data_IF_076364202271
#
_entry.id   IF_076364202271
#
_cell.length_a   1.000
_cell.length_b   1.000
_cell.length_c   1.000
_cell.angle_alpha   90.00
_cell.angle_beta   90.00
_cell.angle_gamma   90.00
#
_symmetry.space_group_name_H-M   'P 1'
#
loop_
_entity.id
_entity.type
_entity.pdbx_description
1 polymer ?
#
# COMPACT_ATOMS: atom_id res chain seq x y z
N UNK A 1 19.83 -3.86 3.90
CA UNK A 1 19.59 -2.26 5.09
C UNK A 1 18.18 -3.12 6.01
N UNK A 2 18.52 -3.17 7.41
CA UNK A 2 17.51 -3.06 8.73
C UNK A 2 16.91 -1.77 8.79
N UNK A 3 15.41 -2.13 9.29
CA UNK A 3 14.84 -1.30 9.53
C UNK A 3 13.94 -1.99 10.49
N UNK A 4 14.13 -1.36 11.75
CA UNK A 4 12.81 -1.35 13.00
C UNK A 4 11.65 -0.51 12.87
N UNK A 5 10.53 -0.99 12.66
CA UNK A 5 9.10 -0.30 12.51
C UNK A 5 8.88 -0.79 14.60
N UNK A 6 8.86 0.01 15.19
CA UNK A 6 8.19 0.75 16.40
C UNK A 6 6.38 1.05 16.10
N UNK A 7 5.99 0.37 16.46
CA UNK A 7 4.25 0.64 16.54
C UNK A 7 3.20 1.02 17.84
N UNK A 8 2.46 0.85 17.98
CA UNK A 8 1.44 0.43 19.28
C UNK A 8 1.35 -0.99 19.14
N UNK A 9 1.20 -1.40 18.19
CA UNK A 9 1.04 -3.08 18.21
C UNK A 9 1.10 -3.53 16.61
N UNK A 10 1.12 -4.99 16.48
CA UNK A 10 1.39 -5.58 14.97
C UNK A 10 0.30 -6.53 15.49
N UNK A 11 -0.42 -6.41 14.13
CA UNK A 11 -1.91 -7.54 13.69
C UNK A 11 -1.16 -8.83 12.76
N UNK A 12 -1.04 -9.67 12.93
CA UNK A 12 -0.23 -10.32 12.02
C UNK A 12 -1.30 -10.95 10.56
N UNK A 13 -2.15 -10.79 11.00
CA UNK A 13 -3.78 -11.10 10.19
C UNK A 13 -4.54 -10.42 10.33
N UNK A 14 -5.70 -10.45 8.87
CA UNK A 14 -6.58 -9.19 9.15
C UNK A 14 -7.69 -9.33 10.35
N UNK A 15 -7.67 -10.96 10.02
CA UNK A 15 -8.99 -10.60 11.72
C UNK A 15 -8.34 -11.16 12.75
N UNK A 16 -7.05 -11.07 13.01
CA UNK A 16 -6.41 -10.74 14.55
C UNK A 16 -6.53 -9.56 15.59
N UNK A 17 -6.45 -9.86 16.80
CA UNK A 17 -6.14 -8.88 17.73
C UNK A 17 -5.09 -7.99 17.06
N UNK A 18 -4.44 -7.17 17.72
CA UNK A 18 -3.06 -6.47 17.70
C UNK A 18 -2.59 -6.84 18.93
N UNK A 19 -1.32 -7.17 18.45
CA UNK A 19 -0.20 -7.52 20.00
C UNK A 19 0.49 -6.18 20.06
N UNK A 20 -0.50 -5.91 21.27
CA UNK A 20 0.53 -4.48 21.90
C UNK A 20 2.06 -4.82 21.93
N UNK A 21 3.09 -3.83 21.69
CA UNK A 21 4.46 -3.59 22.44
C UNK A 21 5.10 -4.39 21.29
N UNK A 22 4.47 -4.89 20.19
CA UNK A 22 5.45 -5.46 19.34
C UNK A 22 6.18 -4.96 18.37
N UNK A 23 7.44 -4.95 17.54
CA UNK A 23 7.78 -4.48 16.12
C UNK A 23 7.85 -5.31 15.65
N UNK A 24 8.11 -4.78 13.92
CA UNK A 24 8.54 -5.33 13.12
C UNK A 24 10.05 -5.23 12.26
N UNK A 25 10.79 -5.81 12.42
CA UNK A 25 11.96 -5.98 11.51
C UNK A 25 11.86 -6.27 10.36
N UNK A 26 12.50 -5.53 8.91
CA UNK A 26 12.53 -5.56 8.13
C UNK A 26 14.00 -5.55 7.85
N UNK A 27 14.21 -6.49 6.63
CA UNK A 27 15.75 -6.54 6.19
C UNK A 27 15.41 -6.77 4.50
N UNK A 28 16.05 -5.69 4.08
CA UNK A 28 15.45 -5.90 2.59
C UNK A 28 14.77 -5.50 2.24
N UNK A 29 14.05 -6.38 1.25
CA UNK A 29 12.36 -6.73 0.55
C UNK A 29 12.02 -7.81 1.61
N UNK A 30 12.42 -8.29 3.06
CA UNK A 30 11.88 -9.33 4.07
C UNK A 30 11.49 -9.26 5.53
N UNK A 31 10.53 -9.84 5.37
CA UNK A 31 10.24 -9.41 6.95
C UNK A 31 11.18 -10.26 7.76
N UNK A 32 12.23 -9.52 8.61
CA UNK A 32 13.16 -10.72 9.08
C UNK A 32 12.92 -10.61 10.76
N UNK A 33 12.52 -10.39 11.49
CA UNK A 33 11.20 -10.36 12.88
C UNK A 33 10.19 -10.22 13.21
N UNK A 34 9.31 -10.90 13.73
CA UNK A 34 7.98 -10.33 14.15
C UNK A 34 8.06 -10.57 15.97
N UNK A 35 8.08 -9.37 16.86
CA UNK A 35 8.41 -9.76 18.32
C UNK A 35 8.53 -8.67 19.30
N UNK A 36 8.16 -8.88 20.43
CA UNK A 36 8.30 -7.37 21.52
C UNK A 36 9.46 -6.52 20.91
N UNK A 37 9.09 -5.24 20.78
CA UNK A 37 10.01 -4.22 20.66
C UNK A 37 11.20 -3.91 21.44
N UNK A 38 11.20 -4.24 22.67
CA UNK A 38 12.72 -3.82 23.77
C UNK A 38 13.23 -5.13 23.30
N UNK A 39 12.67 -6.46 22.86
CA UNK A 39 14.03 -7.58 22.38
C UNK A 39 14.55 -7.68 21.07
N UNK A 40 13.36 -7.27 20.16
CA UNK A 40 14.49 -6.42 18.84
C UNK A 40 15.07 -5.75 19.36
N UNK A 41 14.73 -3.94 19.88
CA UNK A 41 15.67 -3.07 19.87
C UNK A 41 16.96 -3.72 20.17
N UNK A 42 17.05 -4.37 22.35
CA UNK A 42 18.25 -5.03 22.40
C UNK A 42 19.08 -5.13 21.58
N UNK A 43 18.86 -6.66 20.33
CA UNK A 43 19.23 -7.33 19.47
C UNK A 43 19.95 -6.49 18.14
N UNK A 44 18.92 -5.43 17.77
CA UNK A 44 19.39 -4.76 16.12
C UNK A 44 18.98 -3.22 16.34
N UNK A 45 18.97 -2.67 17.29
CA UNK A 45 19.01 -1.15 17.56
C UNK A 45 20.00 -0.73 17.16
N UNK A 46 21.13 -0.89 17.88
CA UNK A 46 22.20 -0.33 17.08
C UNK A 46 22.89 -0.33 15.83
N UNK A 47 22.46 -1.52 14.71
CA UNK A 47 22.74 -1.47 13.18
C UNK A 47 21.42 -1.09 12.47
N UNK A 48 20.21 -0.82 13.00
CA UNK A 48 18.81 -1.13 12.45
C UNK A 48 18.10 0.59 12.26
N UNK A 49 17.75 1.01 11.19
CA UNK A 49 17.20 2.18 10.72
C UNK A 49 15.84 2.02 11.89
N UNK A 50 15.41 2.62 12.79
CA UNK A 50 14.60 2.90 13.10
C UNK A 50 13.39 4.09 12.66
N UNK A 51 12.15 3.66 12.89
CA UNK A 51 10.73 4.26 12.04
C UNK A 51 9.38 4.03 13.53
N UNK A 52 9.07 4.95 14.29
CA UNK A 52 8.41 5.27 14.73
C UNK A 52 6.92 5.54 13.81
N UNK A 53 6.07 4.73 14.63
CA UNK A 53 4.43 5.03 13.81
C UNK A 53 3.61 5.32 15.32
N UNK A 54 2.35 6.07 15.20
CA UNK A 54 1.44 5.72 16.31
C UNK A 54 0.30 5.02 15.83
N UNK A 55 0.52 4.14 15.65
CA UNK A 55 -0.45 3.49 15.11
C UNK A 55 -0.28 1.24 15.11
N UNK A 56 -0.89 0.69 14.40
CA UNK A 56 -0.98 -0.25 13.97
C UNK A 56 -0.29 -1.20 13.20
N UNK A 57 0.42 -1.89 13.00
CA UNK A 57 0.98 -2.12 11.77
C UNK A 57 0.00 -3.55 11.32
N UNK A 58 -0.14 -3.72 10.18
CA UNK A 58 -1.31 -4.90 9.67
C UNK A 58 -0.68 -5.11 8.53
N UNK A 59 -1.00 -6.61 7.80
CA UNK A 59 -0.96 -6.87 6.35
C UNK A 59 -1.59 -5.48 5.71
N UNK A 60 -1.43 -5.25 4.11
CA UNK A 60 -1.65 -4.28 3.45
C UNK A 60 -2.94 -5.08 3.21
N UNK A 61 -3.62 -3.72 2.72
CA UNK A 61 -4.94 -3.78 1.98
C UNK A 61 -5.24 -4.31 0.25
N UNK A 62 -5.80 -5.53 0.03
CA UNK A 62 -5.96 -6.50 -1.14
C UNK A 62 -6.92 -5.61 -2.01
N UNK A 63 -6.88 -4.98 -3.35
CA UNK A 63 -8.05 -4.51 -3.80
C UNK A 63 -8.11 -5.41 -4.82
N UNK A 64 -9.54 -6.35 -4.66
CA UNK A 64 -10.07 -7.26 -5.62
C UNK A 64 -10.29 -6.80 -7.42
N UNK A 65 -10.29 -5.07 -6.98
CA UNK A 65 -11.45 -4.86 -8.11
C UNK A 65 -10.28 -3.81 -8.93
N UNK A 66 -8.98 -3.96 -9.15
CA UNK A 66 -8.13 -3.63 -10.03
C UNK A 66 -8.22 -2.59 -11.09
N UNK A 67 -8.52 -4.02 -11.82
CA UNK A 67 -8.72 -3.25 -13.21
C UNK A 67 -9.86 -2.81 -13.34
N UNK A 68 -10.62 -3.02 -12.72
CA UNK A 68 -11.95 -1.74 -12.77
C UNK A 68 -11.90 -0.27 -12.23
N UNK A 69 -11.01 -0.31 -10.87
CA UNK A 69 -10.76 1.05 -10.27
C UNK A 69 -9.92 1.49 -11.59
N UNK A 70 -8.92 1.33 -12.34
CA UNK A 70 -8.00 1.75 -12.95
C UNK A 70 -7.69 1.65 -14.57
N UNK A 71 -9.00 0.94 -15.04
CA UNK A 71 -9.43 0.73 -16.03
C UNK A 71 -10.61 0.92 -16.67
N UNK A 72 -11.46 1.08 -16.01
CA UNK A 72 -13.06 1.78 -16.15
C UNK A 72 -13.50 2.78 -15.22
N UNK A 73 -12.35 3.73 -14.84
CA UNK A 73 -12.52 4.80 -13.94
C UNK A 73 -11.68 5.73 -14.52
N UNK A 74 -11.86 6.91 -15.12
CA UNK A 74 -10.82 8.22 -14.31
C UNK A 74 -10.50 8.66 -12.98
N UNK A 75 -9.49 8.53 -12.58
CA UNK A 75 -8.61 9.72 -11.38
C UNK A 75 -8.50 10.81 -12.03
N UNK A 76 -9.38 11.92 -11.90
CA UNK A 76 -8.59 13.58 -12.31
C UNK A 76 -7.45 14.01 -11.46
N UNK A 77 -6.51 14.83 -12.54
CA UNK A 77 -5.87 15.33 -12.05
C UNK A 77 -6.14 16.57 -11.30
N UNK A 78 -5.82 16.83 -10.07
CA UNK A 78 -5.91 18.30 -9.07
C UNK A 78 -6.02 19.31 -9.51
N UNK A 79 -5.38 19.79 -11.13
CA UNK A 79 -5.51 20.72 -11.71
C UNK A 79 -7.22 20.56 -12.65
N UNK A 80 -7.41 19.43 -12.58
CA UNK A 80 -9.11 19.70 -13.47
C UNK A 80 -9.98 19.34 -12.44
N UNK A 81 -9.22 19.35 -10.79
CA UNK A 81 -10.26 19.04 -9.77
C UNK A 81 -12.11 20.53 -9.83
N UNK A 82 -11.47 21.46 -10.10
CA UNK A 82 -12.52 22.66 -10.25
C UNK A 82 -13.32 22.25 -11.47
N UNK A 83 -13.10 21.50 -12.55
CA UNK A 83 -14.55 21.10 -13.67
C UNK A 83 -14.86 19.40 -13.19
N UNK A 84 -13.91 18.56 -13.14
CA UNK A 84 -14.40 17.10 -13.06
C UNK A 84 -14.38 16.93 -11.18
N UNK A 85 -14.26 17.67 -10.23
CA UNK A 85 -14.41 17.19 -9.12
C UNK A 85 -12.85 16.28 -8.54
N UNK A 86 -13.18 15.68 -7.64
CA UNK A 86 -11.58 14.94 -7.20
C UNK A 86 -11.98 13.28 -6.91
N UNK A 87 -13.45 13.00 -7.32
CA UNK A 87 -14.25 11.63 -7.28
C UNK A 87 -13.60 11.27 -8.50
N UNK A 88 -13.41 9.35 -8.50
CA UNK A 88 -13.57 8.92 -9.99
C UNK A 88 -14.22 8.76 -10.80
N UNK A 89 -14.25 9.59 -12.07
CA UNK A 89 -15.74 9.32 -12.71
C UNK A 89 -15.57 7.78 -13.39
N UNK A 90 -16.59 7.22 -13.75
CA UNK A 90 -17.03 6.53 -14.22
C UNK A 90 -18.26 6.48 -15.15
N UNK A 91 -18.78 5.15 -15.77
CA UNK A 91 -20.17 5.01 -16.84
C UNK A 91 -20.19 6.68 -17.95
N UNK A 92 -21.70 7.21 -17.91
CA UNK A 92 -21.61 7.98 -19.35
C UNK A 92 -20.40 9.28 -18.91
N UNK A 93 -19.99 9.14 -17.44
CA UNK A 93 -19.10 10.86 -17.08
C UNK A 93 -17.91 10.73 -17.46
N UNK A 94 -17.34 9.52 -17.57
CA UNK A 94 -16.18 8.61 -18.27
C UNK A 94 -16.08 8.57 -20.34
N UNK A 95 -17.83 8.32 -20.58
CA UNK A 95 -17.53 8.27 -22.02
C UNK A 95 -17.73 9.53 -22.51
N UNK A 96 -18.10 10.80 -21.84
CA UNK A 96 -18.14 11.97 -22.47
C UNK A 96 -16.11 12.08 -22.41
N UNK A 97 -15.54 11.81 -22.03
CA UNK A 97 -14.38 12.45 -22.57
C UNK A 97 -13.35 11.90 -23.15
N UNK A 98 -12.65 12.83 -23.94
CA UNK A 98 -11.92 12.03 -24.50
C UNK A 98 -10.59 11.85 -24.38
N UNK A 99 -10.90 10.53 -23.93
CA UNK A 99 -9.32 9.60 -23.49
C UNK A 99 -8.21 9.09 -24.15
N UNK A 100 -7.00 9.58 -23.99
CA UNK A 100 -6.26 9.14 -24.76
C UNK A 100 -5.52 8.23 -24.09
N UNK A 101 -4.27 7.49 -24.74
CA UNK A 101 -3.25 6.50 -23.91
C UNK A 101 -2.45 7.49 -22.52
N UNK A 102 -1.86 8.50 -23.24
CA UNK A 102 -1.57 9.71 -21.50
C UNK A 102 -2.36 9.51 -20.60
N UNK A 103 -3.67 9.85 -20.92
CA UNK A 103 -4.93 10.51 -20.24
C UNK A 103 -5.07 8.77 -19.44
N UNK A 104 -5.01 8.31 -19.63
CA UNK A 104 -5.38 6.76 -18.74
C UNK A 104 -4.02 6.67 -17.95
N UNK A 105 -2.80 6.85 -18.81
CA UNK A 105 -1.06 6.40 -17.82
C UNK A 105 -1.47 7.71 -16.80
N UNK A 106 -1.76 8.56 -16.56
CA UNK A 106 -2.29 9.75 -15.81
C UNK A 106 -3.05 9.58 -14.61
N UNK A 107 -4.34 9.10 -14.96
CA UNK A 107 -5.27 8.57 -14.10
C UNK A 107 -4.94 7.03 -13.53
N UNK A 108 -4.36 6.18 -14.19
CA UNK A 108 -3.96 5.26 -13.54
C UNK A 108 -2.78 5.49 -12.19
N UNK A 109 -1.81 6.12 -12.41
CA UNK A 109 -0.97 6.71 -11.25
C UNK A 109 -1.40 7.23 -10.66
N UNK A 110 -2.63 8.38 -10.97
CA UNK A 110 -3.39 8.89 -9.28
C UNK A 110 -3.98 7.64 -9.04
N UNK A 111 -5.03 7.05 -9.74
CA UNK A 111 -5.51 5.89 -8.81
C UNK A 111 -4.56 5.16 -8.15
N UNK A 112 -3.30 4.61 -8.61
CA UNK A 112 -2.39 3.73 -7.55
C UNK A 112 -1.86 4.72 -6.41
N UNK A 113 -1.80 5.88 -6.47
CA UNK A 113 -1.31 6.75 -5.28
C UNK A 113 -2.49 6.65 -4.81
N UNK A 114 -3.71 6.82 -4.63
CA UNK A 114 -4.79 6.92 -3.58
C UNK A 114 -4.65 5.23 -2.93
N UNK A 115 -4.33 4.19 -3.81
CA UNK A 115 -4.50 2.70 -3.35
C UNK A 115 -3.00 2.88 -2.41
N UNK A 116 -2.00 3.75 -2.56
CA UNK A 116 -1.15 2.99 -1.42
C UNK A 116 -1.42 4.65 -0.47
N UNK A 117 -2.24 5.21 -0.88
CA UNK A 117 -2.78 6.09 0.46
C UNK A 117 -3.30 5.30 1.33
N UNK A 118 -4.31 4.58 0.97
CA UNK A 118 -5.28 4.11 1.85
C UNK A 118 -4.66 2.54 2.71
N UNK A 119 -3.16 2.33 2.17
CA UNK A 119 -2.62 1.54 2.74
C UNK A 119 -2.54 -0.05 1.68
N UNK A 120 -2.98 -0.26 0.49
CA UNK A 120 -3.14 -1.41 -0.70
C UNK A 120 -1.53 -1.22 -0.52
N UNK A 121 -1.27 -2.71 -0.75
CA UNK A 121 -0.40 -3.21 -1.04
C UNK A 121 -0.06 -4.30 -1.98
N UNK A 122 -1.23 -4.92 -2.17
CA UNK A 122 -1.76 -5.97 -3.81
C UNK A 122 -2.93 -5.49 -4.24
N UNK A 123 -3.22 -5.69 -5.56
CA UNK A 123 -4.59 -5.71 -6.35
C UNK A 123 -4.67 -6.94 -7.46
N UNK A 124 -5.67 -6.84 -7.99
CA UNK A 124 -5.88 -8.13 -8.97
C UNK A 124 -6.20 -7.20 -10.52
N UNK A 125 -5.47 -7.74 -11.19
CA UNK A 125 -5.52 -7.59 -12.72
C UNK A 125 -6.34 -8.57 -13.34
N UNK A 126 -6.25 -9.07 -14.48
CA UNK A 126 -5.63 -8.69 -15.45
C UNK A 126 -5.87 -7.04 -16.11
N UNK A 127 -4.75 -6.48 -16.35
CA UNK A 127 -4.37 -5.25 -17.43
C UNK A 127 -4.45 -5.21 -18.84
N UNK A 128 -5.41 -4.72 -19.26
CA UNK A 128 -5.50 -4.91 -20.15
C UNK A 128 -4.68 -3.36 -21.20
N UNK A 129 -5.07 -1.96 -20.51
CA UNK A 129 -4.37 -0.86 -21.05
C UNK A 129 -2.76 -0.91 -21.02
N UNK A 130 -2.09 -0.52 -22.00
CA UNK A 130 -0.39 -1.00 -21.72
C UNK A 130 -0.02 0.60 -20.92
N UNK A 131 -0.46 1.53 -21.00
CA UNK A 131 -0.15 2.88 -20.18
C UNK A 131 -0.68 2.40 -18.91
N UNK A 132 -1.79 1.61 -18.39
CA UNK A 132 -2.10 1.15 -16.85
C UNK A 132 -0.92 -0.03 -16.77
N UNK A 133 -0.65 -1.05 -17.27
CA UNK A 133 -0.02 -2.26 -16.83
C UNK A 133 1.40 -1.45 -17.09
N UNK A 134 2.15 -0.18 -17.30
CA UNK A 134 3.28 0.40 -17.37
C UNK A 134 3.33 1.00 -16.08
N UNK A 135 2.12 2.07 -15.13
CA UNK A 135 2.18 2.68 -13.86
C UNK A 135 1.98 1.01 -13.09
N UNK A 136 0.71 0.54 -13.34
CA UNK A 136 1.31 -0.77 -12.07
C UNK A 136 2.56 -1.15 -11.59
N UNK A 137 3.28 -1.51 -12.98
CA UNK A 137 4.40 -2.59 -12.97
C UNK A 137 5.20 -1.55 -11.96
N UNK A 138 5.64 -0.18 -12.68
CA UNK A 138 6.06 0.47 -11.63
C UNK A 138 5.57 1.30 -10.19
N UNK A 139 4.73 0.97 -10.04
CA UNK A 139 3.94 1.55 -8.59
C UNK A 139 4.77 0.24 -7.64
N UNK A 140 4.81 -1.22 -7.75
CA UNK A 140 5.42 -2.23 -6.82
C UNK A 140 4.54 -2.82 -6.24
N UNK A 141 3.08 -2.59 -6.64
CA UNK A 141 2.30 -2.91 -5.86
C UNK A 141 2.28 -4.64 -6.30
N UNK A 142 1.87 -5.93 -5.67
CA UNK A 142 1.76 -7.16 -5.59
C UNK A 142 0.82 -7.45 -6.67
N UNK A 143 0.51 -8.40 -8.04
CA UNK A 143 -0.64 -9.37 -8.39
C UNK A 143 -0.57 -10.76 -7.92
N UNK A 144 -1.03 -11.17 -6.83
CA UNK A 144 -0.56 -11.99 -6.17
C UNK A 144 -1.77 -13.48 -6.93
N UNK A 145 -0.97 -14.65 -7.35
CA UNK A 145 -2.26 -15.26 -7.95
C UNK A 145 -2.92 -15.76 -6.90
N UNK A 146 -4.22 -15.91 -7.25
CA UNK A 146 -5.36 -16.35 -6.16
C UNK A 146 -6.17 -14.80 -5.51
N UNK A 147 -5.58 -13.90 -5.62
CA UNK A 147 -6.16 -12.91 -4.76
C UNK A 147 -6.82 -12.71 -3.80
N UNK A 148 -5.58 -13.48 -2.78
CA UNK A 148 -5.92 -13.42 -1.48
C UNK A 148 -5.21 -11.99 -0.38
N UNK A 149 -5.56 -11.67 0.34
CA UNK A 149 -4.78 -11.13 1.57
C UNK A 149 -4.11 -12.33 2.39
N UNK A 150 -2.48 -11.30 2.32
CA UNK A 150 -1.36 -11.90 2.52
C UNK A 150 -1.79 -12.01 4.27
N UNK A 151 -0.92 -12.73 5.22
CA UNK A 151 -0.66 -12.73 6.73
C UNK A 151 0.57 -12.10 7.24
N UNK A 152 1.49 -11.39 7.91
CA UNK A 152 2.81 -11.07 8.29
C UNK A 152 3.03 -12.46 8.27
N UNK A 153 4.23 -12.63 8.02
CA UNK A 153 5.20 -13.89 7.81
C UNK A 153 6.49 -13.81 7.67
N UNK A 154 6.92 -14.45 9.39
CA UNK A 154 8.92 -13.81 9.11
C UNK A 154 9.72 -14.81 7.88
N UNK A 155 10.35 -14.19 6.95
CA UNK A 155 10.92 -14.75 5.68
C UNK A 155 9.77 -14.51 4.34
N UNK A 156 8.60 -13.72 4.93
CA UNK A 156 7.64 -13.22 4.17
C UNK A 156 7.99 -11.64 3.52
N UNK A 157 7.70 -11.31 1.99
CA UNK A 157 7.83 -10.44 1.44
C UNK A 157 7.10 -9.48 2.71
N UNK A 158 8.12 -7.94 2.98
CA UNK A 158 7.81 -6.98 3.68
C UNK A 158 7.03 -5.79 2.96
N UNK A 159 5.64 -6.22 3.12
CA UNK A 159 4.32 -5.89 2.44
C UNK A 159 3.73 -5.80 3.46
N UNK A 160 3.29 -4.55 3.87
CA UNK A 160 2.52 -3.89 5.54
C UNK A 160 1.26 -2.41 4.73
N UNK A 161 0.92 -2.03 6.09
CA UNK A 161 0.50 -0.98 6.36
C UNK A 161 0.31 -0.83 7.44
N UNK A 162 0.53 0.52 8.03
CA UNK A 162 0.16 1.06 9.45
C UNK A 162 -1.20 1.98 9.79
N UNK A 163 -1.79 1.68 10.60
CA UNK A 163 -3.09 2.44 10.69
C UNK A 163 -3.32 3.23 11.59
N UNK A 164 -3.26 5.04 12.08
CA UNK A 164 -3.54 5.30 13.02
C UNK A 164 -4.59 4.51 13.68
N UNK A 165 -5.73 5.15 14.88
CA UNK A 165 -6.63 4.35 15.64
C UNK A 165 -7.91 5.46 14.87
N UNK A 166 -7.79 6.23 14.21
CA UNK A 166 -8.86 7.17 13.36
C UNK A 166 -9.37 6.12 11.94
N UNK A 167 -8.29 5.24 11.62
CA UNK A 167 -8.55 3.82 10.64
C UNK A 167 -7.27 4.68 9.35
N UNK A 168 -7.00 5.96 9.09
CA UNK A 168 -6.36 6.13 8.53
C UNK A 168 -4.98 5.48 8.45
N UNK A 169 -4.39 5.59 6.77
CA UNK A 169 -3.03 5.05 6.59
C UNK A 169 -1.85 5.86 7.22
N UNK A 170 -1.18 5.59 7.87
CA UNK A 170 -0.02 6.78 7.84
C UNK A 170 0.97 5.93 7.54
N UNK A 171 1.27 4.95 6.83
CA UNK A 171 2.31 4.24 6.06
C UNK A 171 2.25 2.69 5.17
N UNK A 172 2.52 3.18 4.15
CA UNK A 172 2.53 1.81 2.92
C UNK A 172 4.01 1.62 2.55
N UNK A 173 3.96 0.48 3.03
CA UNK A 173 5.36 -0.49 2.31
C UNK A 173 5.38 -1.48 1.69
N UNK A 174 6.19 -1.49 0.80
CA UNK A 174 6.36 -2.61 -0.17
C UNK A 174 8.12 -3.07 -0.43
N UNK A 175 8.01 -4.14 -0.31
CA UNK A 175 9.54 -5.10 -0.32
C UNK A 175 10.28 -4.20 0.39
N UNK A 176 9.91 -3.74 1.19
CA UNK A 176 10.77 -2.85 2.73
C UNK A 176 10.63 -1.69 2.46
N UNK A 177 10.42 -1.15 0.69
CA UNK A 177 10.65 0.41 0.65
C UNK A 177 9.28 1.25 1.03
N UNK A 178 9.62 2.39 1.74
CA UNK A 178 8.22 3.19 2.30
C UNK A 178 7.87 3.68 0.82
N UNK A 179 6.70 3.33 0.61
CA UNK A 179 6.21 3.99 -0.96
C UNK A 179 5.11 4.80 -0.73
N UNK A 180 4.16 5.19 0.99
CA UNK A 180 3.68 6.10 1.34
C UNK A 180 3.78 6.40 2.52
N UNK A 181 4.06 7.95 3.15
CA UNK A 181 3.96 8.38 4.67
C UNK A 181 2.76 9.81 4.84
N UNK A 182 2.26 9.55 5.40
CA UNK A 182 1.01 10.39 5.87
C UNK A 182 1.83 11.89 6.49
N UNK A 183 1.76 12.64 5.51
CA UNK A 183 2.74 14.16 6.57
C UNK A 183 2.22 14.28 7.88
#
# INVERSE_FOLDING_TARGET
MLTLHRVRGVRPGHDGEPLAGYAVLVDGARLAAIGPYEELWAAYGGQARVREWDGVLTPGRYEPEGAALLESAYHPDPREADELGSEPLTGEALAALGMTETRWGASARRGLQRLLAAGTTALTGPFTRPAVRTAVQRSGLAEPPGGRPRALTVGGAADFAVFAEDGSCLATVLAGRLVYRRR
#
